data_IF_909927312321
#
_entry.id   IF_909927312321
#
_cell.length_a   1.000
_cell.length_b   1.000
_cell.length_c   1.000
_cell.angle_alpha   90.00
_cell.angle_beta   90.00
_cell.angle_gamma   90.00
#
_symmetry.space_group_name_H-M   'P 1'
#
loop_
_entity.id
_entity.type
_entity.pdbx_description
1 polymer ?
#
# COMPACT_ATOMS: atom_id res chain seq x y z
N UNK A 1 15.27 43.03 -2.85
CA UNK A 1 14.96 41.63 -3.05
C UNK A 1 14.38 40.34 -2.59
N UNK A 2 13.44 39.89 -3.04
CA UNK A 2 12.64 39.24 -2.70
C UNK A 2 13.10 37.83 -2.52
N UNK A 3 13.11 37.26 -1.32
CA UNK A 3 13.55 35.85 -1.45
C UNK A 3 12.36 35.14 -1.75
N UNK A 4 12.66 34.39 -2.92
CA UNK A 4 11.48 33.24 -3.22
C UNK A 4 11.37 32.23 -2.37
N UNK A 5 10.26 31.84 -1.86
CA UNK A 5 10.37 30.65 -0.86
C UNK A 5 10.50 29.37 -1.39
N UNK A 6 11.21 28.61 -1.24
CA UNK A 6 11.58 27.64 -1.69
C UNK A 6 9.96 26.86 -1.56
N UNK A 7 9.31 26.14 -2.04
CA UNK A 7 8.43 25.31 -1.95
C UNK A 7 8.86 24.00 -1.05
N UNK A 8 8.27 23.67 -0.18
CA UNK A 8 8.99 22.70 0.80
C UNK A 8 8.78 21.78 -0.13
N UNK A 9 9.73 20.56 -0.61
CA UNK A 9 10.00 19.69 -1.26
C UNK A 9 9.43 18.68 -0.09
N UNK A 10 8.39 17.74 -0.35
CA UNK A 10 8.22 16.68 0.68
C UNK A 10 9.33 15.58 0.53
N UNK A 11 9.60 14.90 2.01
CA UNK A 11 10.35 13.98 1.69
C UNK A 11 10.23 12.81 1.53
N UNK A 12 11.31 12.20 0.52
CA UNK A 12 10.98 10.87 0.00
C UNK A 12 10.42 10.34 0.80
N UNK A 13 9.74 9.44 0.25
CA UNK A 13 9.53 7.74 1.22
C UNK A 13 10.61 7.14 0.73
N UNK A 14 10.59 5.72 1.36
CA UNK A 14 11.47 4.75 1.22
C UNK A 14 10.97 3.87 -0.52
N UNK A 15 9.96 3.74 -0.70
CA UNK A 15 9.31 3.77 -2.11
C UNK A 15 9.57 4.36 -3.68
N UNK A 16 9.74 5.86 -2.89
CA UNK A 16 10.26 6.54 -3.98
C UNK A 16 11.57 6.66 -4.14
N UNK A 17 12.69 6.54 -3.11
CA UNK A 17 13.97 5.94 -3.30
C UNK A 17 13.77 5.15 -4.55
N UNK A 18 13.39 3.65 -3.89
CA UNK A 18 13.19 2.55 -4.96
C UNK A 18 13.25 3.07 -6.16
N UNK A 19 12.01 3.82 -7.04
CA UNK A 19 11.75 4.40 -8.11
C UNK A 19 12.46 5.25 -8.36
N UNK A 20 13.30 5.78 -8.04
CA UNK A 20 14.43 6.98 -8.15
C UNK A 20 15.48 6.10 -8.90
N UNK A 21 15.75 5.12 -8.11
CA UNK A 21 17.15 3.63 -8.38
C UNK A 21 16.64 3.36 -9.56
N UNK A 22 15.61 2.64 -9.69
CA UNK A 22 14.83 2.13 -11.20
C UNK A 22 14.63 3.25 -12.48
N UNK A 23 14.66 4.32 -12.41
CA UNK A 23 14.65 5.60 -13.31
C UNK A 23 12.87 5.44 -13.70
N UNK A 24 12.25 5.13 -12.66
CA UNK A 24 10.68 4.81 -12.63
C UNK A 24 9.96 6.09 -12.62
N UNK A 25 9.43 6.62 -13.25
CA UNK A 25 8.68 8.24 -13.76
C UNK A 25 7.29 7.67 -12.48
N UNK A 26 7.44 8.97 -11.42
CA UNK A 26 5.84 8.98 -10.94
C UNK A 26 5.72 10.05 -10.42
N UNK A 27 4.53 10.79 -9.69
CA UNK A 27 4.36 12.20 -9.44
C UNK A 27 3.74 11.84 -7.62
N UNK A 28 4.38 12.69 -6.89
CA UNK A 28 4.12 12.68 -5.56
C UNK A 28 2.66 13.05 -5.25
N UNK A 29 1.76 12.28 -4.62
CA UNK A 29 0.44 13.00 -3.99
C UNK A 29 0.14 12.56 -2.75
N UNK A 30 -0.45 14.01 -2.17
CA UNK A 30 -0.90 13.87 -0.71
C UNK A 30 -2.04 13.83 -0.74
N UNK A 31 -3.09 13.45 0.56
CA UNK A 31 -3.54 13.16 0.55
C UNK A 31 -4.38 13.04 2.65
N UNK A 32 -5.35 13.83 2.79
CA UNK A 32 -5.54 14.20 4.05
C UNK A 32 -5.97 12.71 4.78
N UNK A 33 -5.69 12.05 5.87
CA UNK A 33 -5.76 11.26 6.41
C UNK A 33 -6.33 11.39 7.82
N UNK A 34 -7.70 10.34 8.16
CA UNK A 34 -8.15 10.87 9.48
C UNK A 34 -7.89 9.24 10.19
N UNK A 35 -7.14 9.54 11.48
CA UNK A 35 -7.40 8.50 12.57
C UNK A 35 -8.39 7.53 12.71
N UNK A 36 -8.36 6.37 12.94
CA UNK A 36 -9.62 5.21 12.96
C UNK A 36 -9.58 4.99 14.17
N UNK A 37 -10.23 3.96 14.95
CA UNK A 37 -10.81 4.46 16.31
C UNK A 37 -8.98 3.28 16.90
N UNK A 38 -8.83 2.32 16.37
CA UNK A 38 -6.83 1.99 16.34
C UNK A 38 -6.12 2.71 16.20
N UNK A 39 -6.31 3.72 15.71
CA UNK A 39 -4.86 4.97 15.97
C UNK A 39 -4.20 4.77 14.46
N UNK A 40 -5.09 4.30 13.58
CA UNK A 40 -4.16 3.99 12.00
C UNK A 40 -4.65 5.52 11.30
N UNK A 41 -4.11 5.60 10.83
CA UNK A 41 -4.02 6.71 9.50
C UNK A 41 -4.75 5.93 8.28
N UNK A 42 -6.05 5.95 8.23
CA UNK A 42 -6.71 6.06 6.99
C UNK A 42 -6.86 7.15 5.85
N UNK A 43 -6.11 6.68 4.74
CA UNK A 43 -6.99 8.11 3.74
C UNK A 43 -8.06 8.33 3.88
N UNK A 44 -8.24 9.72 3.75
CA UNK A 44 -10.06 10.14 3.66
C UNK A 44 -10.35 10.43 2.15
N UNK A 45 -10.56 9.11 1.54
CA UNK A 45 -11.24 9.25 0.02
C UNK A 45 -12.52 9.74 -0.43
N UNK A 46 -13.27 10.14 0.46
CA UNK A 46 -14.23 11.35 0.26
C UNK A 46 -13.83 12.30 -0.27
N UNK A 47 -12.44 12.93 -0.25
CA UNK A 47 -11.27 13.57 -0.94
C UNK A 47 -11.47 13.57 -2.33
N UNK A 48 -11.30 12.46 -2.73
CA UNK A 48 -10.82 11.89 -4.30
C UNK A 48 -12.15 11.84 -5.34
N UNK A 49 -13.27 12.56 -4.74
CA UNK A 49 -14.51 12.18 -5.99
C UNK A 49 -14.24 11.32 -6.85
N UNK A 50 -14.27 11.80 -8.09
CA UNK A 50 -14.01 10.79 -9.39
C UNK A 50 -13.01 9.92 -9.72
N UNK A 51 -11.67 10.22 -8.79
CA UNK A 51 -10.38 9.87 -8.93
C UNK A 51 -10.29 8.84 -7.92
N UNK A 52 -11.49 8.48 -7.14
CA UNK A 52 -11.20 7.40 -6.06
C UNK A 52 -10.46 5.79 -6.41
N UNK A 53 -11.54 5.90 -7.96
CA UNK A 53 -11.28 4.32 -8.75
C UNK A 53 -9.56 4.26 -9.07
N UNK A 54 -9.25 5.55 -9.03
CA UNK A 54 -7.31 5.31 -9.28
C UNK A 54 -6.36 5.07 -7.73
N UNK A 55 -7.55 5.15 -7.03
CA UNK A 55 -6.44 4.87 -5.70
C UNK A 55 -6.48 3.69 -5.20
N UNK A 56 -5.38 2.36 -5.13
CA UNK A 56 -5.78 1.38 -4.51
C UNK A 56 -4.84 0.92 -3.57
N UNK A 57 -5.56 0.07 -2.55
CA UNK A 57 -5.25 -0.49 -1.48
C UNK A 57 -4.41 -1.66 -1.63
N UNK A 58 -3.19 -1.92 -0.65
CA UNK A 58 -2.30 -3.25 -0.37
C UNK A 58 -3.16 -3.92 0.63
N UNK A 59 -3.34 -5.80 0.07
CA UNK A 59 -3.95 -6.15 1.51
C UNK A 59 -2.58 -7.58 1.65
N UNK A 60 -1.54 -7.63 2.30
CA UNK A 60 -0.88 -8.11 2.75
C UNK A 60 -1.69 -9.86 3.40
N UNK A 61 -1.81 -10.91 2.49
CA UNK A 61 -2.51 -12.24 2.80
C UNK A 61 -1.84 -13.21 2.79
N UNK A 62 -2.04 -14.55 3.53
CA UNK A 62 -1.34 -15.54 3.45
C UNK A 62 -2.23 -16.46 3.11
N UNK A 63 -1.84 -17.28 1.86
CA UNK A 63 -2.09 -18.74 1.03
C UNK A 63 -1.58 -19.94 1.65
N UNK A 64 -2.65 -20.95 2.05
CA UNK A 64 -2.26 -22.26 3.17
C UNK A 64 -1.60 -23.04 1.99
N UNK A 65 -0.76 -22.66 0.86
CA UNK A 65 -0.29 -23.74 -0.31
C UNK A 65 1.39 -22.69 -0.37
N UNK A 66 1.22 -21.12 -0.92
CA UNK A 66 1.68 -20.51 -1.28
C UNK A 66 2.56 -19.51 -0.54
N UNK A 67 1.99 -19.53 0.49
CA UNK A 67 2.65 -18.72 1.59
C UNK A 67 2.47 -17.12 1.49
N UNK A 68 2.77 -16.54 1.80
CA UNK A 68 2.26 -15.27 1.89
C UNK A 68 2.07 -14.38 0.37
N UNK A 69 1.11 -14.09 0.23
CA UNK A 69 0.84 -12.98 -1.03
C UNK A 69 0.11 -11.60 -0.99
N UNK A 70 0.17 -10.70 -2.03
CA UNK A 70 -0.31 -9.48 -1.62
C UNK A 70 -1.38 -9.16 -2.86
N UNK A 71 -2.71 -8.78 -2.41
CA UNK A 71 -4.06 -8.43 -2.97
C UNK A 71 -3.69 -6.95 -3.19
N UNK A 72 -3.83 -6.51 -4.47
CA UNK A 72 -3.96 -4.99 -5.47
C UNK A 72 -4.85 -4.67 -5.27
N UNK A 73 -6.31 -3.78 -4.72
CA UNK A 73 -7.20 -3.91 -5.44
C UNK A 73 -7.67 -2.24 -5.36
N UNK A 74 -8.80 -1.47 -5.97
CA UNK A 74 -9.53 -0.09 -5.28
C UNK A 74 -9.91 -0.09 -4.46
N UNK A 75 -9.76 1.16 -4.07
CA UNK A 75 -9.54 1.33 -2.34
C UNK A 75 -11.01 1.39 -2.08
N UNK A 76 -12.20 1.21 -3.08
CA UNK A 76 -13.52 1.04 -2.62
C UNK A 76 -13.79 -0.70 -2.77
N UNK A 77 -13.13 -0.66 -2.91
CA UNK A 77 -13.40 -2.59 -3.37
C UNK A 77 -13.16 -3.46 -2.22
N UNK A 78 -13.62 -4.77 -2.02
CA UNK A 78 -13.64 -5.83 -1.12
C UNK A 78 -12.59 -7.23 -1.43
N UNK A 79 -11.51 -7.38 -1.15
CA UNK A 79 -10.77 -8.56 -1.43
C UNK A 79 -11.82 -9.87 -1.45
N UNK A 80 -12.00 -10.53 -2.66
CA UNK A 80 -12.84 -12.00 -2.18
C UNK A 80 -11.35 -12.83 -1.82
N UNK A 81 -11.16 -13.18 -1.07
CA UNK A 81 -10.56 -14.61 -0.37
C UNK A 81 -10.33 -15.46 -1.15
N UNK A 82 -11.68 -16.25 -1.76
CA UNK A 82 -12.21 -17.00 -2.82
C UNK A 82 -11.80 -17.01 -4.44
N UNK A 83 -11.29 -15.88 -4.48
CA UNK A 83 -11.01 -15.32 -5.45
C UNK A 83 -9.60 -15.51 -6.02
N UNK A 84 -9.08 -14.91 -4.62
CA UNK A 84 -7.37 -14.66 -4.50
C UNK A 84 -7.09 -16.19 -4.47
N UNK A 85 -7.52 -17.26 -3.52
CA UNK A 85 -7.01 -18.34 -3.05
C UNK A 85 -7.35 -19.12 -4.61
N UNK A 86 -8.32 -19.26 -5.11
CA UNK A 86 -8.66 -19.71 -6.74
C UNK A 86 -7.05 -19.40 -8.04
N UNK A 87 -6.86 -18.33 -7.96
CA UNK A 87 -6.16 -17.97 -9.03
C UNK A 87 -4.85 -17.59 -8.61
N UNK A 88 -4.58 -18.05 -7.00
CA UNK A 88 -3.02 -18.14 -6.51
C UNK A 88 -2.70 -19.58 -6.10
N UNK A 89 -3.65 -20.37 -6.82
CA UNK A 89 -3.35 -22.07 -6.53
C UNK A 89 -3.28 -22.09 -5.44
N UNK A 90 -4.15 -21.72 -4.17
CA UNK A 90 -4.38 -21.75 -3.31
C UNK A 90 -6.19 -22.53 -2.84
N UNK A 91 -5.84 -23.66 -1.56
CA UNK A 91 -7.23 -23.96 -1.41
C UNK A 91 -8.11 -22.84 -0.46
N UNK A 92 -7.05 -21.86 0.41
CA UNK A 92 -8.09 -21.05 1.09
C UNK A 92 -6.75 -20.10 1.33
N UNK A 93 -7.42 -18.41 1.16
CA UNK A 93 -6.57 -17.49 1.69
C UNK A 93 -6.97 -16.89 3.11
N UNK A 94 -6.39 -15.92 3.92
CA UNK A 94 -6.70 -14.91 4.66
C UNK A 94 -5.97 -13.97 5.00
N UNK A 95 -6.42 -12.71 5.96
CA UNK A 95 -5.41 -11.90 5.70
C UNK A 95 -4.48 -12.27 7.02
N UNK A 96 -3.07 -11.23 6.61
CA UNK A 96 -1.90 -11.43 7.23
C UNK A 96 -2.12 -10.93 8.72
N UNK A 97 -1.95 -11.45 9.80
CA UNK A 97 -2.24 -11.00 11.36
C UNK A 97 -1.72 -9.85 11.58
N UNK A 98 -1.94 -8.71 12.21
CA UNK A 98 -1.07 -7.62 12.15
C UNK A 98 -0.05 -7.92 13.04
N UNK A 99 0.13 -8.64 14.09
CA UNK A 99 1.12 -9.24 15.01
C UNK A 99 2.48 -10.08 13.97
N UNK A 100 2.05 -10.88 12.81
CA UNK A 100 3.09 -10.77 12.21
C UNK A 100 3.23 -9.79 10.55
N UNK A 101 2.29 -8.84 10.22
CA UNK A 101 2.49 -8.01 9.03
C UNK A 101 3.91 -7.82 8.78
N UNK A 102 4.33 -6.94 9.96
CA UNK A 102 5.74 -6.15 9.39
C UNK A 102 6.79 -7.03 9.26
N UNK A 103 6.95 -8.41 10.37
CA UNK A 103 7.67 -9.57 10.16
C UNK A 103 7.75 -9.76 8.65
N UNK A 104 6.57 -10.57 8.03
CA UNK A 104 6.31 -10.56 6.73
C UNK A 104 6.49 -9.92 5.76
N UNK A 105 6.60 -8.64 5.78
CA UNK A 105 6.13 -7.69 4.45
C UNK A 105 7.39 -6.72 4.74
N UNK A 106 7.73 -6.63 5.64
CA UNK A 106 9.19 -5.62 6.30
C UNK A 106 8.27 -4.22 5.93
N UNK A 107 6.70 -4.49 6.23
CA UNK A 107 6.42 -2.85 6.48
C UNK A 107 5.33 -2.84 7.61
N UNK A 108 5.35 -1.68 8.16
CA UNK A 108 4.07 -1.73 9.75
C UNK A 108 2.72 -1.23 8.74
N UNK A 109 1.33 -1.77 9.50
CA UNK A 109 0.24 -1.35 9.39
C UNK A 109 0.09 0.12 8.97
N UNK A 110 -0.33 0.13 7.66
CA UNK A 110 -0.70 1.54 7.05
C UNK A 110 0.30 1.68 5.95
N UNK A 111 1.47 1.44 5.85
CA UNK A 111 2.58 1.42 5.23
C UNK A 111 2.83 0.11 4.01
N UNK A 112 2.03 -0.53 3.73
CA UNK A 112 2.50 -1.64 3.28
C UNK A 112 2.04 -1.22 1.67
N UNK A 113 2.96 -1.29 0.75
CA UNK A 113 3.20 -1.36 -0.92
C UNK A 113 3.50 -2.67 -1.86
N UNK A 114 2.83 -2.63 -2.89
CA UNK A 114 3.02 -3.95 -3.66
C UNK A 114 4.96 -3.96 -4.35
N UNK A 115 5.50 -2.62 -4.77
CA UNK A 115 6.43 -2.30 -4.85
C UNK A 115 7.72 -2.04 -3.64
N UNK A 116 7.27 -1.56 -2.64
CA UNK A 116 8.08 -2.02 -1.34
C UNK A 116 8.37 -3.31 -0.94
N UNK A 117 7.01 -4.03 -0.93
CA UNK A 117 7.05 -5.63 -0.39
C UNK A 117 8.00 -6.33 -1.60
N UNK A 118 7.80 -6.32 -2.72
CA UNK A 118 8.69 -6.69 -3.74
C UNK A 118 10.09 -6.62 -3.79
N UNK A 119 10.44 -5.39 -3.62
CA UNK A 119 12.16 -4.81 -3.69
C UNK A 119 12.58 -5.04 -1.79
N UNK A 120 11.82 -5.71 -1.06
CA UNK A 120 12.33 -6.14 0.39
C UNK A 120 12.66 -7.94 0.41
N UNK A 121 11.90 -8.26 -0.54
CA UNK A 121 11.92 -10.08 -1.45
C UNK A 121 12.70 -10.43 -2.36
N UNK A 122 13.07 -9.61 -3.20
CA UNK A 122 13.77 -9.63 -4.10
C UNK A 122 14.91 -9.00 -4.56
#
# INVERSE_FOLDING_TARGET
MSKKKKKNKLEKTLVEKILDQHKIKYRQAEFATREDKGGVAQMDTSILNEDEHLVYKTLACEGNKTGPLVGVIPVTEHLSMKKLAKISGNKKCEMIPLKKLEKTTGYVHGANTPIGIHFTHH
#
